data_IF_652143501502
#
_entry.id   IF_652143501502
#
_cell.length_a   1.000
_cell.length_b   1.000
_cell.length_c   1.000
_cell.angle_alpha   90.00
_cell.angle_beta   90.00
_cell.angle_gamma   90.00
#
_symmetry.space_group_name_H-M   'P 1'
#
loop_
_entity.id
_entity.type
_entity.pdbx_description
1 polymer ?
#
# COMPACT_ATOMS: atom_id res chain seq x y z
N UNK A 1 -43.09 6.89 59.96
CA UNK A 1 -42.31 6.55 58.87
C UNK A 1 -42.30 7.29 57.74
N UNK A 2 -41.25 8.45 57.97
CA UNK A 2 -40.86 9.64 57.09
C UNK A 2 -39.95 8.93 55.76
N UNK A 3 -40.54 9.14 54.64
CA UNK A 3 -39.51 8.39 53.35
C UNK A 3 -38.84 9.96 53.09
N UNK A 4 -37.53 9.84 53.01
CA UNK A 4 -36.32 10.71 53.00
C UNK A 4 -36.29 10.67 51.11
N UNK A 5 -36.24 11.48 50.02
CA UNK A 5 -36.30 11.42 48.72
C UNK A 5 -34.60 12.55 48.38
N UNK A 6 -34.30 11.39 48.10
CA UNK A 6 -32.62 11.72 47.46
C UNK A 6 -32.79 11.86 46.22
N UNK A 7 -32.57 13.33 46.19
CA UNK A 7 -32.09 14.00 44.84
C UNK A 7 -30.12 14.10 44.03
N UNK A 8 -30.24 13.29 43.33
CA UNK A 8 -29.22 12.72 42.94
C UNK A 8 -29.09 14.18 42.06
N UNK A 9 -28.07 15.45 42.30
CA UNK A 9 -27.72 16.27 41.11
C UNK A 9 -26.75 15.64 40.38
N UNK A 10 -27.35 15.33 39.36
CA UNK A 10 -25.82 15.19 37.83
C UNK A 10 -25.71 16.68 37.83
N UNK A 11 -24.01 17.08 37.96
CA UNK A 11 -23.62 17.69 37.17
C UNK A 11 -23.16 17.07 35.85
N UNK A 12 -23.36 17.72 35.09
CA UNK A 12 -23.07 17.81 33.43
C UNK A 12 -21.96 18.68 33.61
N UNK A 13 -20.49 18.14 33.74
CA UNK A 13 -19.45 18.81 32.92
C UNK A 13 -19.43 18.50 31.81
N UNK A 14 -20.16 20.02 31.10
CA UNK A 14 -19.62 19.84 29.59
C UNK A 14 -18.36 20.69 29.23
N UNK A 15 -17.66 19.38 29.41
CA UNK A 15 -16.40 19.63 28.59
C UNK A 15 -16.14 21.12 27.61
N UNK A 16 -15.52 21.88 27.54
CA UNK A 16 -15.33 22.85 26.37
C UNK A 16 -14.66 22.21 25.52
N UNK A 17 -15.00 21.65 24.56
CA UNK A 17 -13.81 21.16 23.67
C UNK A 17 -13.76 22.59 22.68
N UNK A 18 -13.03 23.21 22.96
CA UNK A 18 -11.88 24.33 22.08
C UNK A 18 -12.79 23.44 20.43
N UNK A 19 -13.60 24.48 19.97
CA UNK A 19 -14.34 24.58 18.59
C UNK A 19 -12.62 24.22 17.72
N UNK A 20 -12.95 23.33 16.87
CA UNK A 20 -11.54 22.71 15.87
C UNK A 20 -11.95 24.12 15.10
N UNK A 21 -10.40 24.71 14.72
CA UNK A 21 -10.35 25.50 14.02
C UNK A 21 -11.08 25.11 12.17
N UNK A 22 -11.80 25.70 11.36
CA UNK A 22 -12.23 25.11 10.43
C UNK A 22 -10.78 24.56 9.50
N UNK A 23 -11.13 23.72 8.78
CA UNK A 23 -10.30 23.25 7.97
C UNK A 23 -9.38 24.41 6.61
N UNK A 24 -8.24 24.78 6.49
CA UNK A 24 -7.86 25.35 5.42
C UNK A 24 -7.59 24.77 4.13
N UNK A 25 -7.16 23.35 4.08
CA UNK A 25 -7.14 22.81 3.04
C UNK A 25 -7.29 21.09 3.60
N UNK A 26 -7.81 20.35 2.27
CA UNK A 26 -7.64 19.01 2.58
C UNK A 26 -6.45 18.14 1.30
N UNK A 27 -5.79 16.72 1.92
CA UNK A 27 -4.93 16.11 1.29
C UNK A 27 -5.87 15.12 1.22
N UNK A 28 -6.07 14.25 0.09
CA UNK A 28 -6.51 12.66 -0.66
C UNK A 28 -5.29 12.19 -0.89
N UNK A 29 -4.83 10.75 0.03
CA UNK A 29 -3.85 10.19 -0.43
C UNK A 29 -4.00 9.14 -0.34
N UNK A 30 -3.03 8.26 -1.35
CA UNK A 30 -3.34 6.90 -1.17
C UNK A 30 -1.73 6.56 -1.68
N UNK A 31 -1.54 5.03 -2.06
CA UNK A 31 -0.42 4.59 -2.24
C UNK A 31 -0.04 2.95 -3.50
N UNK A 32 0.34 2.96 -3.57
CA UNK A 32 0.24 0.96 -3.80
C UNK A 32 -0.98 0.87 -4.20
N UNK A 33 -1.31 1.35 -5.12
CA UNK A 33 -2.86 0.74 -5.93
C UNK A 33 -3.25 -0.34 -6.26
N UNK A 34 -1.73 -0.34 -7.13
CA UNK A 34 -1.31 -1.93 -7.89
C UNK A 34 -3.15 -2.45 -8.32
N UNK A 35 -3.48 -1.46 -9.67
CA UNK A 35 -4.40 -1.74 -10.72
C UNK A 35 -5.79 -2.57 -9.79
N UNK A 36 -5.97 -2.17 -8.41
CA UNK A 36 -7.44 -2.93 -7.47
C UNK A 36 -8.56 -2.11 -7.98
N UNK A 37 -9.11 -2.85 -8.99
CA UNK A 37 -10.48 -2.45 -9.93
C UNK A 37 -11.42 -2.59 -9.03
N UNK A 38 -11.41 -3.36 -8.16
CA UNK A 38 -12.74 -3.35 -6.89
C UNK A 38 -13.02 -2.71 -6.35
N UNK A 39 -12.11 -1.42 -6.28
CA UNK A 39 -12.59 0.08 -5.21
C UNK A 39 -11.86 0.82 -6.09
N UNK A 40 -11.63 1.31 -7.23
CA UNK A 40 -11.20 1.72 -7.88
C UNK A 40 -12.34 3.35 -8.67
N UNK A 41 -13.54 2.60 -8.57
CA UNK A 41 -14.79 3.84 -9.14
C UNK A 41 -14.84 4.59 -7.74
N UNK A 42 -14.84 3.48 -6.93
CA UNK A 42 -15.44 4.01 -5.65
C UNK A 42 -14.13 5.14 -5.02
N UNK A 43 -12.95 4.66 -5.08
CA UNK A 43 -12.03 5.50 -4.76
C UNK A 43 -12.61 7.21 -5.29
N UNK A 44 -12.71 7.23 -6.93
CA UNK A 44 -12.96 8.70 -7.22
C UNK A 44 -14.34 9.19 -6.99
N UNK A 45 -15.11 8.31 -6.71
CA UNK A 45 -16.79 8.71 -6.09
C UNK A 45 -16.19 9.76 -4.35
N UNK A 46 -15.35 9.04 -4.00
CA UNK A 46 -14.76 9.62 -2.45
C UNK A 46 -14.33 10.54 -2.52
N UNK A 47 -13.75 11.28 -4.00
CA UNK A 47 -13.21 12.63 -4.13
C UNK A 47 -14.00 13.16 -4.26
N UNK A 48 -15.33 13.06 -4.77
CA UNK A 48 -16.55 13.77 -4.54
C UNK A 48 -17.38 14.01 -3.70
N UNK A 49 -17.20 12.91 -2.64
CA UNK A 49 -18.17 13.05 -2.03
C UNK A 49 -17.07 14.22 -0.48
N UNK A 50 -15.99 14.03 -0.31
CA UNK A 50 -15.03 15.51 0.39
C UNK A 50 -15.36 16.31 -0.25
N UNK A 51 -15.41 16.60 -1.51
CA UNK A 51 -15.62 18.43 -1.98
C UNK A 51 -17.12 18.01 -1.60
N UNK A 52 -18.07 17.60 -1.51
CA UNK A 52 -19.72 17.70 -1.20
C UNK A 52 -19.59 17.81 0.63
N UNK A 53 -19.12 17.42 1.22
CA UNK A 53 -18.54 17.46 3.10
C UNK A 53 -18.25 18.73 3.24
N UNK A 54 -17.16 19.42 2.08
CA UNK A 54 -16.11 20.21 2.68
C UNK A 54 -16.57 21.74 1.94
N UNK A 55 -17.27 22.23 1.43
CA UNK A 55 -17.61 22.93 0.10
C UNK A 55 -17.06 24.22 0.43
N UNK A 56 -15.75 24.81 -0.31
CA UNK A 56 -15.20 25.71 -0.32
C UNK A 56 -13.69 25.86 0.41
N UNK A 57 -13.34 24.57 0.76
CA UNK A 57 -12.06 23.72 1.45
C UNK A 57 -11.61 23.36 0.09
N UNK A 58 -10.16 24.05 -0.30
CA UNK A 58 -9.87 23.88 -1.83
C UNK A 58 -8.91 22.00 -0.86
N UNK A 59 -9.18 20.62 -1.42
CA UNK A 59 -8.65 19.34 -1.85
C UNK A 59 -8.07 19.06 -3.09
N UNK A 60 -6.66 18.60 -2.61
CA UNK A 60 -5.86 17.87 -3.87
C UNK A 60 -5.50 16.36 -3.36
N UNK A 61 -4.99 15.70 -4.25
CA UNK A 61 -4.79 14.51 -4.35
C UNK A 61 -3.46 13.86 -4.59
N UNK A 62 -2.82 13.17 -3.62
CA UNK A 62 -1.87 12.56 -3.79
C UNK A 62 -1.46 11.32 -3.92
N UNK A 63 -0.86 10.57 -4.87
CA UNK A 63 -0.75 9.24 -5.64
C UNK A 63 0.44 8.48 -5.00
N UNK A 64 0.90 8.17 -4.55
CA UNK A 64 2.60 7.98 -3.50
C UNK A 64 2.85 6.35 -4.53
N UNK A 65 2.57 6.35 -5.48
CA UNK A 65 3.21 5.08 -6.66
C UNK A 65 2.65 3.80 -6.54
N UNK A 66 2.90 2.81 -7.66
CA UNK A 66 2.83 1.41 -7.38
C UNK A 66 0.94 2.16 -7.97
N UNK A 67 0.51 2.24 -9.02
CA UNK A 67 -0.58 2.30 -9.08
C UNK A 67 -1.15 1.47 -10.08
N UNK A 68 0.11 0.69 -11.22
CA UNK A 68 0.14 0.30 -11.90
C UNK A 68 0.34 -1.19 -11.48
N UNK A 69 -0.14 -2.46 -12.19
CA UNK A 69 0.49 -4.29 -12.16
C UNK A 69 0.42 -4.99 -12.66
N UNK A 70 1.00 -5.42 -13.29
CA UNK A 70 1.27 -6.58 -13.78
C UNK A 70 0.42 -7.73 -13.55
N UNK A 71 0.46 -7.92 -12.42
CA UNK A 71 0.20 -9.19 -11.74
C UNK A 71 -1.67 -9.10 -11.71
N UNK A 72 -2.54 -8.02 -12.10
CA UNK A 72 -3.53 -7.79 -12.72
C UNK A 72 -3.86 -8.46 -14.39
N UNK A 73 -4.58 -9.37 -14.48
CA UNK A 73 -4.98 -9.79 -15.72
C UNK A 73 -5.60 -8.69 -16.39
N UNK A 74 -6.52 -8.18 -15.93
CA UNK A 74 -7.53 -7.10 -17.01
C UNK A 74 -6.38 -5.89 -17.23
N UNK A 75 -5.32 -5.39 -16.91
CA UNK A 75 -4.36 -4.88 -16.39
C UNK A 75 -3.46 -5.07 -17.15
N UNK A 76 -2.99 -5.96 -17.83
CA UNK A 76 -1.93 -6.50 -18.16
C UNK A 76 -2.94 -6.77 -19.83
N UNK A 77 -3.70 -7.00 -19.58
CA UNK A 77 -3.91 -7.46 -21.28
C UNK A 77 -4.77 -5.51 -21.52
N UNK A 78 -4.82 -5.29 -21.09
CA UNK A 78 -5.30 -3.90 -21.49
C UNK A 78 -4.83 -2.68 -21.50
N UNK A 79 -3.35 -2.79 -21.08
CA UNK A 79 -2.01 -2.41 -20.35
C UNK A 79 -2.20 -1.00 -19.67
N UNK A 80 -3.53 -1.14 -18.56
CA UNK A 80 -3.58 -0.34 -17.92
C UNK A 80 -4.66 0.79 -17.99
N UNK A 81 -5.57 0.35 -19.14
CA UNK A 81 -6.48 1.31 -19.52
C UNK A 81 -7.33 1.95 -18.96
N UNK A 82 -7.87 1.18 -17.36
CA UNK A 82 -8.52 1.78 -16.05
C UNK A 82 -8.24 2.39 -15.93
N UNK A 83 -6.70 2.27 -15.36
CA UNK A 83 -6.00 2.93 -14.11
C UNK A 83 -5.21 4.38 -14.83
N UNK A 84 -5.32 4.83 -16.32
CA UNK A 84 -5.22 5.83 -17.20
C UNK A 84 -6.38 6.31 -17.03
N UNK A 85 -7.67 5.83 -17.47
CA UNK A 85 -9.03 6.75 -17.33
C UNK A 85 -9.23 6.92 -15.28
N UNK A 86 -9.12 6.56 -14.74
CA UNK A 86 -9.05 6.58 -13.15
C UNK A 86 -8.42 7.84 -12.78
N UNK A 87 -6.69 8.67 -13.55
CA UNK A 87 -6.21 9.42 -13.05
C UNK A 87 -7.10 10.58 -13.68
N UNK A 88 -7.59 10.20 -15.46
CA UNK A 88 -7.95 11.60 -15.85
C UNK A 88 -9.38 12.10 -15.16
N UNK A 89 -10.61 10.73 -14.57
CA UNK A 89 -11.46 11.33 -13.71
C UNK A 89 -10.95 11.68 -12.28
N UNK A 90 -9.71 11.77 -11.77
CA UNK A 90 -9.21 12.59 -11.03
C UNK A 90 -8.65 13.83 -10.96
N UNK A 91 -7.95 13.82 -11.78
CA UNK A 91 -7.49 15.10 -12.33
C UNK A 91 -8.37 16.15 -13.01
N UNK A 92 -9.69 15.61 -13.28
CA UNK A 92 -10.67 16.40 -13.67
C UNK A 92 -11.60 17.10 -12.47
N UNK A 93 -11.09 16.34 -11.48
CA UNK A 93 -11.61 16.62 -10.09
C UNK A 93 -11.41 17.45 -9.58
N UNK A 94 -10.22 17.32 -9.07
CA UNK A 94 -8.92 17.84 -8.41
C UNK A 94 -7.70 17.95 -8.41
N UNK A 95 -6.84 19.50 -8.71
CA UNK A 95 -4.84 18.90 -8.69
C UNK A 95 -4.92 17.66 -8.20
N UNK A 96 -3.94 16.79 -9.16
CA UNK A 96 -3.86 15.62 -8.53
C UNK A 96 -2.28 15.43 -9.23
N UNK A 97 -1.26 15.36 -7.83
CA UNK A 97 0.32 14.65 -7.47
C UNK A 97 -0.16 13.43 -8.22
N UNK A 98 1.54 12.45 -8.86
CA UNK A 98 1.83 10.83 -8.62
C UNK A 98 3.49 11.20 -8.47
N UNK A 99 3.72 10.77 -7.22
CA UNK A 99 4.78 9.93 -7.86
C UNK A 99 5.26 8.63 -7.82
N UNK A 100 6.40 9.03 -8.85
CA UNK A 100 6.41 7.23 -9.40
C UNK A 100 7.13 6.30 -8.61
N UNK A 101 6.60 5.19 -8.54
CA UNK A 101 6.63 4.23 -7.62
C UNK A 101 7.46 3.13 -8.65
N UNK A 102 7.72 1.81 -8.43
CA UNK A 102 8.76 0.80 -8.99
C UNK A 102 7.68 -0.06 -10.17
N UNK A 103 6.02 0.13 -10.22
CA UNK A 103 5.30 -0.40 -10.45
C UNK A 103 4.62 0.65 -11.74
N UNK A 104 4.55 1.52 -11.72
CA UNK A 104 4.75 2.87 -13.14
C UNK A 104 4.55 2.18 -14.14
N UNK A 105 6.43 1.51 -14.24
CA UNK A 105 6.54 1.36 -15.94
C UNK A 105 6.31 0.08 -16.35
N UNK A 106 4.70 -0.72 -15.67
CA UNK A 106 4.51 -1.98 -15.60
C UNK A 106 4.43 -2.47 -17.63
N UNK A 107 3.56 -1.36 -17.97
CA UNK A 107 3.00 -1.94 -19.60
C UNK A 107 4.16 -0.97 -20.40
N UNK A 108 4.53 -0.05 -20.23
CA UNK A 108 5.59 0.14 -20.95
C UNK A 108 6.67 1.19 -20.76
N UNK A 109 7.56 1.85 -21.40
CA UNK A 109 8.49 1.98 -21.27
C UNK A 109 8.53 3.61 -20.27
N UNK A 110 8.93 3.67 -19.38
CA UNK A 110 8.86 4.93 -18.09
C UNK A 110 9.03 6.41 -19.06
N UNK A 111 9.23 6.66 -20.17
CA UNK A 111 9.74 7.86 -20.42
C UNK A 111 7.81 7.98 -20.97
N UNK A 112 7.50 6.74 -21.78
CA UNK A 112 5.75 6.82 -22.16
C UNK A 112 4.82 6.54 -21.15
N UNK A 113 5.39 6.02 -20.22
CA UNK A 113 4.57 5.93 -18.89
C UNK A 113 3.90 6.94 -18.34
N UNK A 114 5.62 7.96 -18.25
CA UNK A 114 5.22 9.64 -17.75
C UNK A 114 4.17 10.56 -18.50
N UNK A 115 4.71 10.39 -20.31
CA UNK A 115 3.99 10.72 -20.76
C UNK A 115 2.25 10.88 -20.90
N UNK A 116 1.94 9.48 -20.70
CA UNK A 116 0.49 9.11 -20.20
C UNK A 116 -0.07 9.41 -19.18
N UNK A 117 0.54 9.70 -18.13
CA UNK A 117 -0.08 9.76 -16.97
C UNK A 117 0.03 11.53 -17.02
N UNK A 118 0.72 11.95 -17.30
CA UNK A 118 0.55 13.72 -17.59
C UNK A 118 -0.54 14.11 -18.53
N UNK A 119 -0.68 13.27 -19.65
CA UNK A 119 -1.63 13.43 -20.88
C UNK A 119 -3.23 13.51 -20.22
N UNK A 120 -3.75 12.60 -19.29
CA UNK A 120 -4.12 12.50 -18.07
C UNK A 120 -4.77 13.75 -17.07
N UNK A 121 -3.70 14.68 -16.96
CA UNK A 121 -4.38 15.94 -16.40
C UNK A 121 -3.20 15.90 -15.05
N UNK A 122 -2.83 14.35 -14.60
CA UNK A 122 -2.34 14.69 -13.35
C UNK A 122 -0.34 14.89 -13.29
N UNK A 123 -0.21 15.78 -12.37
CA UNK A 123 1.15 16.32 -12.44
C UNK A 123 2.34 14.75 -11.74
N UNK A 124 3.11 14.39 -12.05
CA UNK A 124 4.34 13.43 -12.47
C UNK A 124 5.26 14.00 -10.82
N UNK A 125 5.68 13.88 -10.34
CA UNK A 125 7.10 13.84 -9.58
C UNK A 125 7.87 12.70 -9.72
N UNK A 126 9.15 12.49 -9.20
CA UNK A 126 10.23 11.49 -9.00
C UNK A 126 11.85 12.40 -9.24
N UNK A 127 12.74 11.33 -8.16
CA UNK A 127 14.05 11.87 -8.49
C UNK A 127 14.59 10.44 -9.19
N UNK A 128 13.68 10.00 -10.19
CA UNK A 128 14.03 8.97 -11.42
C UNK A 128 15.31 9.61 -12.42
N UNK A 129 15.94 9.07 -12.85
CA UNK A 129 16.85 9.27 -14.50
C UNK A 129 17.18 8.67 -14.84
N UNK A 130 16.82 9.07 -15.94
CA UNK A 130 17.32 8.11 -17.64
C UNK A 130 18.84 7.46 -17.65
N UNK A 131 19.28 6.53 -17.14
CA UNK A 131 20.77 6.41 -17.62
C UNK A 131 21.48 7.12 -19.03
N UNK A 132 20.93 6.91 -19.60
CA UNK A 132 21.58 6.94 -21.24
C UNK A 132 21.55 8.73 -21.49
N UNK A 133 20.44 9.33 -20.60
CA UNK A 133 20.49 10.70 -21.35
C UNK A 133 21.05 11.26 -20.04
N UNK A 134 20.64 10.96 -19.10
CA UNK A 134 21.18 11.51 -17.38
C UNK A 134 20.39 12.45 -17.20
N UNK A 135 18.91 12.48 -17.65
CA UNK A 135 18.40 13.61 -17.38
C UNK A 135 17.17 13.20 -16.38
N UNK A 136 16.33 13.49 -15.70
CA UNK A 136 14.94 13.35 -15.03
C UNK A 136 14.17 12.79 -15.72
N UNK A 137 13.47 11.56 -15.37
CA UNK A 137 12.02 11.20 -16.22
C UNK A 137 11.01 12.10 -15.81
N UNK A 138 10.80 12.53 -14.71
CA UNK A 138 9.93 13.83 -13.93
C UNK A 138 10.89 14.30 -13.00
N UNK A 139 10.35 16.34 -12.92
CA UNK A 139 10.57 16.92 -11.68
C UNK A 139 10.58 16.01 -10.86
N UNK A 140 11.76 16.36 -9.94
CA UNK A 140 11.46 15.51 -8.66
C UNK A 140 10.91 16.64 -7.53
N UNK A 141 10.23 17.49 -7.76
CA UNK A 141 9.15 18.82 -6.93
C UNK A 141 8.42 18.97 -7.81
N UNK A 142 7.04 20.05 -7.30
CA UNK A 142 5.92 20.72 -8.18
C UNK A 142 5.68 21.32 -6.22
N UNK A 143 5.25 22.79 -6.98
CA UNK A 143 4.27 23.59 -5.90
C UNK A 143 2.89 23.36 -6.07
N UNK A 144 2.34 22.65 -5.36
CA UNK A 144 1.07 23.06 -4.76
C UNK A 144 -0.27 23.90 -4.50
N UNK A 145 -0.52 25.05 -4.51
CA UNK A 145 -1.60 25.65 -4.30
C UNK A 145 -2.60 25.43 -3.68
N UNK A 146 -3.31 25.43 -2.37
CA UNK A 146 -3.94 25.32 -1.13
C UNK A 146 -4.52 26.41 -0.66
N UNK A 147 -5.47 26.91 -1.41
CA UNK A 147 -6.00 28.28 -0.72
C UNK A 147 -5.01 29.02 -1.11
N UNK A 148 -4.61 29.63 0.34
CA UNK A 148 -4.12 31.07 0.58
C UNK A 148 -2.96 30.37 0.47
N UNK A 149 -2.67 29.37 0.82
CA UNK A 149 -0.86 28.85 0.91
C UNK A 149 -0.64 27.92 -0.17
N UNK A 150 0.68 28.10 -0.27
CA UNK A 150 1.34 27.12 -0.63
C UNK A 150 2.01 26.11 -0.25
N UNK A 151 2.24 24.32 -1.15
CA UNK A 151 2.93 23.72 -0.57
C UNK A 151 3.84 22.99 -1.60
N UNK A 152 5.53 22.94 -1.28
CA UNK A 152 5.94 22.13 -1.81
C UNK A 152 6.31 21.06 -1.52
N UNK A 153 5.87 19.90 -2.90
CA UNK A 153 5.95 18.44 -2.88
C UNK A 153 7.28 17.93 -3.50
N UNK A 154 8.14 17.13 -2.47
CA UNK A 154 9.25 16.52 -3.29
C UNK A 154 8.40 14.93 -3.44
N UNK A 155 9.08 14.07 -4.29
CA UNK A 155 8.96 12.86 -4.53
C UNK A 155 9.99 12.22 -4.84
N UNK A 156 10.14 10.91 -4.14
CA UNK A 156 11.29 10.16 -4.13
C UNK A 156 10.79 8.64 -3.86
N UNK A 157 11.83 7.72 -5.02
CA UNK A 157 11.32 6.52 -5.61
C UNK A 157 11.99 5.57 -4.83
N UNK A 158 12.40 4.44 -4.92
CA UNK A 158 13.14 3.36 -4.33
C UNK A 158 13.84 3.08 -5.25
N UNK A 159 15.48 2.89 -4.69
CA UNK A 159 16.80 2.65 -5.33
C UNK A 159 16.77 0.97 -5.49
N UNK A 160 16.37 0.39 -5.44
CA UNK A 160 16.03 -1.55 -5.01
C UNK A 160 15.59 -2.08 -6.62
N UNK A 161 16.80 -1.65 -7.61
CA UNK A 161 16.83 -2.25 -9.13
C UNK A 161 16.10 -3.36 -8.93
N UNK A 162 16.13 -4.59 -7.92
CA UNK A 162 15.40 -5.29 -8.38
C UNK A 162 13.90 -5.36 -8.37
N UNK A 163 13.33 -4.59 -7.70
CA UNK A 163 11.89 -4.66 -7.62
C UNK A 163 11.33 -3.92 -8.64
N UNK A 164 11.89 -3.42 -9.64
CA UNK A 164 11.49 -2.64 -11.00
C UNK A 164 11.75 -3.71 -11.74
N UNK A 165 10.28 -4.22 -12.90
CA UNK A 165 10.16 -4.94 -14.00
C UNK A 165 11.71 -4.85 -14.64
N UNK A 166 12.21 -6.13 -15.07
CA UNK A 166 13.60 -6.49 -15.75
C UNK A 166 14.09 -5.89 -17.04
N UNK A 167 12.65 -5.71 -17.70
CA UNK A 167 13.04 -4.87 -19.24
C UNK A 167 13.17 -3.76 -18.96
N UNK A 168 12.69 -3.09 -17.93
CA UNK A 168 13.27 -1.62 -18.21
C UNK A 168 14.33 -1.25 -16.85
N UNK A 169 14.72 -1.92 -16.37
CA UNK A 169 16.51 -1.79 -15.18
C UNK A 169 17.35 -0.99 -16.23
N UNK A 170 17.74 -1.73 -17.80
CA UNK A 170 19.14 -1.02 -18.02
C UNK A 170 18.69 0.20 -18.03
N UNK A 171 17.60 1.14 -18.55
CA UNK A 171 17.09 2.44 -18.56
C UNK A 171 17.27 3.50 -17.54
N UNK A 172 17.49 2.84 -16.17
CA UNK A 172 16.97 3.50 -14.36
C UNK A 172 18.71 4.06 -14.02
N UNK A 173 18.62 5.18 -13.80
CA UNK A 173 19.70 5.14 -12.69
C UNK A 173 19.18 5.80 -11.89
N UNK A 174 19.30 5.06 -10.67
CA UNK A 174 18.66 5.44 -8.89
C UNK A 174 19.88 5.51 -8.21
N UNK A 175 19.62 6.76 -7.40
CA UNK A 175 20.19 7.57 -6.48
C UNK A 175 19.85 6.44 -5.22
N UNK A 176 20.47 6.51 -4.05
CA UNK A 176 20.03 6.30 -2.87
C UNK A 176 19.50 6.93 -2.31
N UNK A 177 18.20 6.85 -1.84
CA UNK A 177 17.30 7.78 -1.51
C UNK A 177 18.04 9.19 -0.55
N UNK A 178 18.69 8.76 0.56
CA UNK A 178 19.10 9.51 1.87
C UNK A 178 20.33 10.05 1.19
N UNK A 179 20.71 9.60 0.36
CA UNK A 179 22.26 10.65 -0.34
C UNK A 179 21.44 11.35 -0.81
N UNK A 180 20.81 11.45 -2.00
CA UNK A 180 19.68 12.35 -2.80
C UNK A 180 19.24 13.26 -1.86
N UNK A 181 18.59 13.30 -0.67
CA UNK A 181 18.17 13.66 0.42
C UNK A 181 19.16 14.86 0.83
N UNK A 182 20.19 13.92 1.17
CA UNK A 182 21.16 15.39 1.57
C UNK A 182 22.12 16.51 1.04
N UNK A 183 21.61 16.02 -0.32
CA UNK A 183 22.51 16.72 -1.12
C UNK A 183 21.30 17.41 -1.76
N UNK A 184 19.78 17.46 -1.83
CA UNK A 184 19.49 18.50 -2.52
C UNK A 184 17.87 19.20 -1.47
N UNK A 185 17.62 18.49 0.15
CA UNK A 185 16.79 19.40 0.51
C UNK A 185 16.89 20.48 1.13
N UNK A 186 18.58 20.57 1.73
CA UNK A 186 18.89 21.95 2.26
C UNK A 186 18.57 23.38 1.42
N UNK A 187 18.72 22.77 0.05
CA UNK A 187 17.92 23.90 -1.12
C UNK A 187 16.59 23.63 -1.44
N UNK A 188 16.06 22.81 -1.78
CA UNK A 188 14.20 22.64 -1.86
C UNK A 188 13.53 22.98 -0.80
N UNK A 189 13.98 22.95 0.59
CA UNK A 189 13.26 23.60 1.56
C UNK A 189 14.09 24.72 2.53
N UNK A 190 14.79 25.24 1.31
CA UNK A 190 15.08 26.70 1.73
C UNK A 190 13.91 27.57 1.74
N UNK A 191 13.89 28.62 3.06
CA UNK A 191 13.32 29.68 3.19
C UNK A 191 13.40 30.68 1.57
N UNK A 192 12.65 31.34 1.25
CA UNK A 192 12.46 31.87 -0.03
C UNK A 192 13.11 33.33 0.25
N UNK A 193 13.76 34.11 -0.96
CA UNK A 193 14.01 35.08 -0.44
C UNK A 193 13.15 36.35 -0.08
N UNK A 194 12.04 36.38 -0.51
CA UNK A 194 10.93 36.75 -0.25
C UNK A 194 9.82 35.69 -0.53
N UNK A 195 9.02 36.11 0.46
CA UNK A 195 7.17 35.80 0.28
C UNK A 195 7.18 34.68 1.40
N UNK A 196 5.75 33.75 1.83
CA UNK A 196 5.89 33.17 2.57
C UNK A 196 6.40 31.42 1.81
N UNK A 197 7.15 30.95 3.33
CA UNK A 197 7.47 29.58 2.97
C UNK A 197 6.72 28.42 2.97
N UNK A 198 6.80 27.95 1.98
CA UNK A 198 6.06 26.78 1.59
C UNK A 198 5.95 25.28 2.76
N UNK A 199 4.24 25.02 2.61
CA UNK A 199 4.70 23.93 3.31
C UNK A 199 5.04 22.56 2.62
N UNK A 200 6.46 22.04 3.75
CA UNK A 200 6.80 21.01 3.44
C UNK A 200 5.74 19.92 3.26
N UNK A 201 5.93 18.77 2.08
CA UNK A 201 5.34 18.04 1.92
C UNK A 201 6.39 16.85 1.20
N UNK A 202 6.90 15.99 2.04
CA UNK A 202 7.24 14.61 1.35
C UNK A 202 6.54 13.49 0.95
N UNK A 203 6.51 13.04 -0.21
CA UNK A 203 6.17 11.59 -0.80
C UNK A 203 7.32 10.67 -1.24
N UNK A 204 7.47 9.44 -0.50
CA UNK A 204 8.27 8.55 -1.02
C UNK A 204 8.02 7.34 -1.16
N UNK A 205 8.06 6.76 -2.28
CA UNK A 205 8.13 5.08 -2.25
C UNK A 205 9.15 4.47 -1.98
N UNK A 206 9.81 4.29 -0.81
CA UNK A 206 11.37 3.82 -0.71
C UNK A 206 10.75 3.06 0.52
N UNK A 207 9.54 2.60 1.43
CA UNK A 207 9.33 2.08 2.81
C UNK A 207 10.01 2.23 3.40
N UNK A 208 9.38 2.21 4.67
CA UNK A 208 9.65 2.88 5.96
C UNK A 208 11.05 2.52 6.66
N UNK A 209 11.69 1.35 6.18
CA UNK A 209 13.39 1.15 6.38
C UNK A 209 14.30 2.47 6.36
N UNK A 210 13.34 3.04 4.68
CA UNK A 210 14.68 4.58 4.11
C UNK A 210 13.90 5.72 4.92
N UNK A 211 12.68 5.79 4.80
CA UNK A 211 11.78 6.43 5.11
C UNK A 211 11.96 7.69 6.65
N UNK A 212 12.52 6.26 7.66
CA UNK A 212 12.68 6.54 8.80
C UNK A 212 14.12 7.29 8.93
N UNK A 213 15.12 6.88 8.17
CA UNK A 213 16.48 7.99 8.03
C UNK A 213 16.29 9.07 7.18
N UNK A 214 14.97 9.05 6.44
CA UNK A 214 14.64 10.52 5.85
C UNK A 214 13.92 11.66 6.89
N UNK A 215 13.42 10.60 8.09
CA UNK A 215 12.55 11.32 9.07
C UNK A 215 13.34 12.53 9.88
N UNK A 216 14.74 12.42 9.66
CA UNK A 216 15.82 13.07 10.05
C UNK A 216 16.46 14.35 9.57
N UNK A 217 16.20 14.67 8.32
CA UNK A 217 16.38 15.15 7.32
C UNK A 217 15.76 16.24 6.98
N UNK A 218 14.18 16.00 7.47
CA UNK A 218 13.31 17.13 6.80
C UNK A 218 12.53 18.04 7.78
N UNK A 219 12.26 19.06 7.36
CA UNK A 219 12.10 20.12 8.30
C UNK A 219 10.90 19.59 9.22
N UNK A 220 10.90 20.55 10.31
CA UNK A 220 9.55 20.27 11.20
C UNK A 220 8.15 20.63 10.33
N UNK A 221 7.24 19.66 11.36
CA UNK A 221 5.90 20.42 10.52
C UNK A 221 5.53 19.36 9.22
N UNK A 222 6.60 19.08 8.04
CA UNK A 222 6.41 18.47 7.03
C UNK A 222 5.39 17.38 7.53
N UNK A 223 4.37 17.05 6.37
CA UNK A 223 3.79 16.21 6.18
C UNK A 223 4.53 15.24 5.00
N UNK A 224 4.65 13.88 6.03
CA UNK A 224 5.38 13.10 5.35
C UNK A 224 4.69 11.70 4.50
N UNK A 225 4.09 11.34 3.50
CA UNK A 225 3.55 9.86 3.31
C UNK A 225 4.44 9.05 2.57
N UNK A 226 4.37 7.51 3.17
CA UNK A 226 5.16 6.97 2.49
C UNK A 226 4.35 5.36 2.04
N UNK A 227 5.16 5.08 1.20
CA UNK A 227 4.84 3.66 0.13
C UNK A 227 5.62 2.82 0.08
N UNK A 228 5.11 1.52 -0.70
CA UNK A 228 6.39 0.83 -1.51
C UNK A 228 6.01 -0.34 -0.08
N UNK A 229 5.72 -0.68 0.68
CA UNK A 229 5.84 -1.48 1.77
C UNK A 229 4.35 -2.12 2.09
N UNK A 230 3.19 -1.95 1.47
CA UNK A 230 1.97 -2.11 1.31
C UNK A 230 1.00 -1.80 3.31
N UNK A 231 2.07 -1.05 4.04
CA UNK A 231 1.93 -0.81 5.29
C UNK A 231 0.63 0.30 5.55
N UNK A 232 -0.06 0.41 6.95
CA UNK A 232 -0.74 1.09 7.22
C UNK A 232 -0.78 2.07 8.41
N UNK A 233 -0.43 3.27 8.51
CA UNK A 233 -0.04 3.44 10.26
C UNK A 233 0.01 5.00 9.97
N UNK A 234 0.08 5.49 11.28
CA UNK A 234 0.58 7.02 11.18
C UNK A 234 1.14 6.78 12.55
N UNK A 235 2.69 7.75 12.37
CA UNK A 235 3.46 8.27 13.45
C UNK A 235 3.61 9.86 13.34
N UNK A 236 3.46 10.19 14.47
CA UNK A 236 4.14 11.56 14.96
C UNK A 236 5.17 12.03 15.43
N UNK A 237 6.02 12.78 14.65
CA UNK A 237 7.30 12.98 15.34
C UNK A 237 7.49 14.89 15.66
N UNK A 238 7.23 15.10 16.94
CA UNK A 238 6.36 16.50 17.01
C UNK A 238 5.43 17.00 16.24
N UNK A 239 5.82 18.36 15.10
CA UNK A 239 4.99 18.65 14.37
C UNK A 239 5.18 17.75 12.83
N UNK A 240 5.48 16.79 12.47
CA UNK A 240 6.11 16.42 11.51
C UNK A 240 4.73 15.05 12.03
N UNK A 241 4.11 14.57 10.53
CA UNK A 241 3.27 13.48 10.59
C UNK A 241 3.83 12.57 9.47
N UNK A 242 4.49 11.80 10.00
CA UNK A 242 4.76 10.30 9.40
C UNK A 242 3.77 9.57 8.70
N UNK A 243 3.24 8.99 7.51
CA UNK A 243 2.61 7.78 7.51
C UNK A 243 2.74 7.04 6.06
N UNK A 244 1.81 5.86 6.06
CA UNK A 244 1.54 5.09 5.14
C UNK A 244 -0.10 5.09 5.06
N UNK A 245 -0.15 4.69 3.99
CA UNK A 245 -2.18 4.53 3.35
C UNK A 245 -2.19 3.38 3.38
N UNK A 246 -1.80 2.55 3.18
CA UNK A 246 -2.57 1.22 2.62
C UNK A 246 -2.16 0.65 1.09
N UNK A 247 -2.83 -0.16 0.79
CA UNK A 247 -2.41 -0.77 -0.69
C UNK A 247 -4.00 -0.97 -1.06
N UNK A 248 -3.62 -1.58 -2.25
CA UNK A 248 -4.95 -2.39 -3.04
C UNK A 248 -5.92 -1.30 -2.91
N UNK A 249 -6.53 0.03 -2.94
CA UNK A 249 -7.09 1.18 -2.48
C UNK A 249 -8.08 0.22 -1.39
N UNK A 250 -7.69 -0.28 -0.55
CA UNK A 250 -8.23 -1.03 0.68
C UNK A 250 -8.95 0.15 1.31
N UNK A 251 -8.26 1.68 1.46
CA UNK A 251 -8.26 2.91 1.94
C UNK A 251 -7.93 3.75 1.53
N UNK A 252 -7.69 5.04 2.41
CA UNK A 252 -6.86 6.54 2.17
C UNK A 252 -6.55 6.92 3.71
N UNK A 253 -5.58 7.64 3.40
CA UNK A 253 -5.42 8.91 4.20
C UNK A 253 -5.91 9.91 3.78
N UNK A 254 -6.84 10.99 4.95
CA UNK A 254 -7.06 12.49 4.40
C UNK A 254 -6.26 12.70 5.72
N UNK A 255 -5.55 14.16 4.83
CA UNK A 255 -4.11 15.11 5.87
C UNK A 255 -4.87 16.15 5.50
N UNK A 256 -5.84 17.06 7.14
CA UNK A 256 -5.78 18.15 7.21
C UNK A 256 -5.47 19.15 7.70
N UNK A 257 -5.16 20.54 6.73
CA UNK A 257 -4.37 21.51 6.90
C UNK A 257 -5.17 22.37 8.12
N UNK A 258 -5.18 22.86 9.37
CA UNK A 258 -5.58 23.78 10.17
C UNK A 258 -4.30 24.84 10.58
N UNK A 259 -4.59 26.15 10.82
CA UNK A 259 -4.48 27.07 11.92
C UNK A 259 -3.89 26.49 13.42
N UNK A 260 -2.78 25.94 14.13
CA UNK A 260 -3.08 26.61 15.42
C UNK A 260 -3.82 27.36 16.80
N UNK A 261 -3.43 27.46 17.11
CA UNK A 261 -4.14 28.72 18.26
C UNK A 261 -3.08 29.89 18.07
N UNK A 262 -2.06 30.10 17.31
CA UNK A 262 -0.88 31.09 17.24
C UNK A 262 -0.90 31.30 15.93
N UNK A 263 -1.97 30.24 15.13
CA UNK A 263 -2.31 30.53 13.40
C UNK A 263 -0.80 29.99 12.71
N UNK A 264 -0.27 29.08 13.48
CA UNK A 264 1.06 28.27 12.91
C UNK A 264 0.16 27.18 12.03
N UNK A 265 0.72 26.54 10.69
CA UNK A 265 -0.01 25.42 9.80
C UNK A 265 -0.02 24.40 10.84
N UNK A 266 -0.54 23.70 10.81
CA UNK A 266 -0.81 21.89 11.64
C UNK A 266 -0.72 21.17 10.59
N UNK A 267 -0.77 19.90 10.05
CA UNK A 267 -1.35 18.92 9.75
C UNK A 267 -1.67 17.78 10.88
N UNK A 268 -2.60 17.18 10.54
CA UNK A 268 -3.36 16.19 11.10
C UNK A 268 -3.75 14.78 10.03
N UNK A 269 -3.63 13.65 10.44
CA UNK A 269 -4.11 12.74 9.32
C UNK A 269 -4.80 12.04 9.79
N UNK A 270 -5.81 11.41 9.39
CA UNK A 270 -7.15 10.04 9.55
C UNK A 270 -7.00 9.17 8.55
N UNK A 271 -7.13 7.98 8.55
CA UNK A 271 -7.09 6.62 7.84
C UNK A 271 -8.61 6.00 7.77
N UNK A 272 -9.11 6.22 6.47
CA UNK A 272 -10.40 5.52 6.36
C UNK A 272 -10.52 4.29 5.72
N UNK A 273 -11.16 3.20 5.89
CA UNK A 273 -11.38 2.18 4.85
C UNK A 273 -12.12 2.42 4.32
N UNK A 274 -12.11 1.91 2.77
CA UNK A 274 -12.80 1.89 1.38
C UNK A 274 -13.20 0.84 1.29
N UNK A 275 -14.40 0.33 1.23
CA UNK A 275 -14.88 -1.05 1.29
C UNK A 275 -16.00 -1.11 -0.52
N UNK A 276 -15.74 -1.99 -1.44
CA UNK A 276 -16.36 -2.32 -2.81
C UNK A 276 -18.03 -1.62 -2.74
N UNK A 277 -18.38 -1.84 -1.76
CA UNK A 277 -19.88 -1.92 -1.16
C UNK A 277 -20.51 -0.12 -1.31
N UNK A 278 -19.06 0.76 -1.29
CA UNK A 278 -18.80 2.48 -1.02
C UNK A 278 -19.67 2.48 -2.68
N UNK A 279 -20.49 3.49 -1.84
CA UNK A 279 -20.68 4.57 -3.50
C UNK A 279 -20.04 4.71 -4.25
N UNK A 280 -19.77 4.09 -5.78
CA UNK A 280 -18.69 3.98 -7.08
C UNK A 280 -19.22 5.63 -7.94
N UNK A 281 -18.15 6.11 -8.54
CA UNK A 281 -18.19 6.78 -9.74
C UNK A 281 -19.09 5.88 -10.79
N UNK A 282 -20.25 6.16 -11.28
CA UNK A 282 -21.31 5.64 -12.58
C UNK A 282 -20.33 5.14 -13.99
N UNK A 283 -19.25 6.49 -14.19
CA UNK A 283 -18.98 6.44 -15.60
C UNK A 283 -17.71 5.32 -15.49
N UNK A 284 -17.06 5.37 -14.50
CA UNK A 284 -15.73 4.95 -14.42
C UNK A 284 -16.18 3.35 -13.73
N UNK A 285 -16.92 2.97 -13.16
CA UNK A 285 -17.72 1.81 -12.80
C UNK A 285 -18.01 0.90 -14.10
N UNK A 286 -19.12 1.80 -14.87
CA UNK A 286 -18.91 1.43 -16.55
C UNK A 286 -17.94 1.23 -17.25
N UNK A 287 -17.05 1.41 -17.31
CA UNK A 287 -15.59 1.27 -17.73
C UNK A 287 -15.26 0.07 -17.45
N UNK A 288 -14.60 0.09 -16.02
CA UNK A 288 -14.22 -0.96 -15.32
C UNK A 288 -14.94 -2.56 -16.35
N UNK A 289 -16.63 -2.64 -15.44
CA UNK A 289 -17.20 -4.01 -16.10
C UNK A 289 -17.01 -4.02 -17.93
N UNK A 290 -16.75 -2.76 -18.53
CA UNK A 290 -16.78 -3.29 -20.12
C UNK A 290 -15.26 -3.43 -20.30
N UNK A 291 -14.13 -3.39 -19.86
CA UNK A 291 -13.44 -3.81 -20.54
C UNK A 291 -13.07 -4.98 -19.41
N UNK A 292 -13.45 -4.85 -18.15
CA UNK A 292 -12.93 -6.70 -17.82
C UNK A 292 -13.92 -7.43 -18.54
N UNK A 293 -14.69 -7.48 -19.14
CA UNK A 293 -15.40 -8.13 -20.13
C UNK A 293 -15.11 -8.82 -21.31
N UNK A 294 -14.64 -7.16 -21.55
CA UNK A 294 -13.60 -7.36 -23.23
C UNK A 294 -12.43 -7.98 -22.62
N UNK A 295 -11.43 -8.53 -21.72
CA UNK A 295 -10.27 -8.87 -21.28
C UNK A 295 -9.92 -10.24 -20.63
N UNK A 296 -11.31 -10.25 -20.12
CA UNK A 296 -11.24 -11.84 -19.27
C UNK A 296 -12.00 -12.71 -20.08
N UNK A 297 -11.48 -13.96 -20.43
CA UNK A 297 -11.46 -14.94 -20.65
C UNK A 297 -12.69 -16.30 -19.98
N UNK A 298 -13.88 -17.03 -20.61
CA UNK A 298 -14.06 -18.16 -19.79
C UNK A 298 -13.10 -18.91 -18.59
N UNK A 299 -11.66 -19.14 -19.23
CA UNK A 299 -10.67 -19.74 -18.31
C UNK A 299 -10.52 -19.05 -16.59
N UNK A 300 -10.55 -17.44 -17.31
CA UNK A 300 -10.05 -16.64 -15.89
C UNK A 300 -11.55 -16.72 -15.18
N UNK A 301 -12.97 -16.57 -15.54
CA UNK A 301 -13.82 -16.73 -15.04
C UNK A 301 -14.74 -18.37 -14.48
N UNK A 302 -13.63 -19.56 -14.58
CA UNK A 302 -13.82 -20.64 -14.54
C UNK A 302 -13.60 -20.49 -12.95
N UNK A 303 -14.96 -21.44 -12.34
CA UNK A 303 -14.74 -22.05 -10.28
C UNK A 303 -14.15 -22.88 -10.57
N UNK A 304 -13.01 -22.61 -9.45
CA UNK A 304 -11.70 -23.01 -9.22
C UNK A 304 -11.89 -23.69 -7.77
N UNK A 305 -12.96 -23.22 -7.17
CA UNK A 305 -13.20 -23.86 -5.33
C UNK A 305 -14.07 -22.69 -4.69
N UNK A 306 -14.67 -23.28 -3.57
CA UNK A 306 -14.90 -22.75 -2.45
C UNK A 306 -14.10 -21.57 -1.43
N UNK A 307 -14.91 -20.60 -0.80
CA UNK A 307 -14.51 -19.98 0.40
C UNK A 307 -14.65 -21.15 1.36
N UNK A 308 -13.60 -21.19 2.38
CA UNK A 308 -13.44 -22.27 3.11
C UNK A 308 -13.85 -21.68 4.31
N UNK A 309 -14.57 -20.78 4.49
CA UNK A 309 -15.36 -20.49 5.95
C UNK A 309 -16.87 -20.54 5.68
N UNK A 310 -17.02 -21.30 6.46
CA UNK A 310 -18.87 -21.84 6.44
C UNK A 310 -19.36 -20.60 6.57
N UNK A 311 -20.47 -20.70 5.74
CA UNK A 311 -21.77 -19.58 5.96
C UNK A 311 -21.60 -18.52 5.20
N UNK A 312 -20.63 -18.09 4.74
CA UNK A 312 -20.30 -17.20 3.31
C UNK A 312 -19.68 -15.93 3.80
N UNK A 313 -19.40 -15.83 4.86
CA UNK A 313 -18.50 -14.32 4.87
C UNK A 313 -17.20 -14.25 3.67
N UNK A 314 -16.91 -12.88 3.10
CA UNK A 314 -15.72 -12.99 2.59
C UNK A 314 -14.38 -13.24 3.59
N UNK A 315 -13.36 -13.24 2.98
CA UNK A 315 -12.40 -13.10 3.52
C UNK A 315 -11.60 -11.90 3.41
N UNK A 316 -11.16 -11.26 4.43
CA UNK A 316 -10.77 -9.80 4.11
C UNK A 316 -9.00 -10.31 3.64
N UNK A 317 -8.58 -9.33 3.34
CA UNK A 317 -7.21 -9.36 2.71
C UNK A 317 -6.41 -10.08 3.42
N UNK A 318 -6.08 -9.69 4.64
CA UNK A 318 -5.30 -10.44 6.00
C UNK A 318 -5.81 -11.76 5.93
N UNK A 319 -6.47 -12.01 6.25
CA UNK A 319 -7.56 -13.59 6.42
C UNK A 319 -6.83 -14.20 5.35
N UNK A 320 -7.34 -13.66 4.10
CA UNK A 320 -7.47 -14.51 2.51
C UNK A 320 -5.57 -14.92 3.04
N UNK A 321 -4.80 -13.77 2.98
CA UNK A 321 -3.23 -14.03 2.78
C UNK A 321 -2.83 -15.25 3.83
N UNK A 322 -3.29 -15.37 5.41
CA UNK A 322 -3.36 -16.49 6.29
C UNK A 322 -3.56 -17.34 5.75
N UNK A 323 -4.80 -17.61 4.89
CA UNK A 323 -5.46 -19.18 4.17
C UNK A 323 -4.13 -19.36 3.23
N UNK A 324 -4.12 -18.45 2.33
CA UNK A 324 -3.19 -19.22 1.67
C UNK A 324 -1.90 -19.44 1.56
N UNK A 325 -1.17 -18.99 2.97
CA UNK A 325 0.19 -18.94 3.59
C UNK A 325 -0.06 -20.40 4.71
N UNK A 326 -1.24 -20.79 4.77
CA UNK A 326 -1.71 -21.78 5.36
C UNK A 326 -1.85 -23.12 4.15
N UNK A 327 -2.24 -22.93 3.16
CA UNK A 327 -2.43 -23.86 2.14
C UNK A 327 -0.66 -23.93 1.82
N UNK A 328 0.03 -23.46 1.64
CA UNK A 328 1.57 -23.17 1.65
C UNK A 328 1.97 -24.67 2.07
N UNK A 329 2.01 -23.83 3.69
CA UNK A 329 2.77 -24.63 4.95
C UNK A 329 1.95 -26.35 5.08
N UNK A 330 0.95 -26.34 4.74
CA UNK A 330 0.35 -27.72 4.57
C UNK A 330 0.20 -28.42 3.85
N UNK A 331 0.52 -28.24 2.29
CA UNK A 331 1.08 -28.50 1.21
C UNK A 331 2.08 -28.77 1.00
N UNK A 332 3.24 -28.14 1.71
CA UNK A 332 4.69 -28.57 1.25
C UNK A 332 4.80 -29.52 2.52
N UNK A 333 4.04 -29.61 3.48
CA UNK A 333 4.21 -30.53 5.02
C UNK A 333 5.78 -30.35 5.30
N UNK A 334 5.57 -28.73 5.66
CA UNK A 334 6.66 -28.03 6.30
C UNK A 334 5.96 -27.55 8.00
N UNK A 335 6.66 -27.12 8.90
CA UNK A 335 6.31 -26.70 10.19
C UNK A 335 5.63 -25.17 10.37
N UNK A 336 6.18 -24.42 9.07
CA UNK A 336 5.51 -22.80 9.21
C UNK A 336 6.05 -22.63 7.72
N UNK A 337 5.36 -21.40 7.30
CA UNK A 337 5.42 -21.12 5.65
C UNK A 337 5.30 -19.38 6.01
N UNK A 338 6.12 -18.76 5.32
CA UNK A 338 6.49 -17.38 5.20
C UNK A 338 6.39 -16.80 4.05
N UNK A 339 5.77 -15.73 3.79
CA UNK A 339 5.40 -15.11 2.49
C UNK A 339 5.71 -13.51 2.54
N UNK A 340 6.20 -13.11 1.67
CA UNK A 340 5.82 -11.11 1.99
C UNK A 340 4.35 -10.73 1.56
N UNK A 341 3.73 -10.05 2.52
CA UNK A 341 2.38 -9.47 2.47
C UNK A 341 2.09 -8.96 1.04
N UNK A 342 3.63 -8.06 0.74
CA UNK A 342 2.97 -7.35 -0.54
C UNK A 342 2.58 -8.48 -1.51
N UNK A 343 2.72 -9.69 -1.59
CA UNK A 343 2.04 -10.82 -3.15
C UNK A 343 0.58 -10.71 -2.61
N UNK A 344 -0.10 -10.32 -1.86
CA UNK A 344 -1.60 -10.39 -1.45
C UNK A 344 -2.12 -9.14 -2.05
N UNK A 345 -2.92 -9.10 -2.52
CA UNK A 345 -4.49 -7.84 -2.88
C UNK A 345 -5.39 -8.35 -1.97
N UNK A 346 -6.49 -8.38 -3.25
CA UNK A 346 -7.75 -8.14 -2.61
C UNK A 346 -7.82 -9.65 -1.67
N UNK A 347 -9.23 -9.68 -0.90
CA UNK A 347 -9.44 -10.57 0.00
C UNK A 347 -10.31 -11.50 -0.99
N UNK A 348 -10.91 -12.88 -0.94
CA UNK A 348 -11.54 -13.81 -1.25
C UNK A 348 -12.89 -13.68 -1.09
N UNK A 349 -13.78 -13.67 -1.85
CA UNK A 349 -15.38 -13.16 -2.07
C UNK A 349 -15.92 -14.62 -0.92
N UNK A 350 -16.83 -14.07 -0.71
CA UNK A 350 -18.35 -15.51 0.08
C UNK A 350 -18.31 -16.41 -1.58
N UNK A 351 -18.72 -17.62 -1.01
CA UNK A 351 -19.36 -18.74 -1.64
C UNK A 351 -18.32 -19.13 -2.63
N UNK A 352 -18.63 -18.92 -4.07
CA UNK A 352 -17.80 -19.63 -5.07
C UNK A 352 -16.52 -18.86 -5.58
N UNK A 353 -15.49 -19.19 -5.69
CA UNK A 353 -13.81 -18.77 -6.21
C UNK A 353 -14.36 -19.34 -7.97
N UNK A 354 -13.35 -17.97 -8.33
CA UNK A 354 -13.51 -18.06 -9.47
C UNK A 354 -11.59 -17.87 -9.89
N UNK A 355 -11.14 -18.06 -10.86
CA UNK A 355 -9.70 -17.67 -10.92
C UNK A 355 -9.05 -16.57 -10.71
N UNK A 356 -10.05 -15.71 -11.45
CA UNK A 356 -9.59 -14.10 -11.07
C UNK A 356 -9.81 -13.86 -9.94
N UNK A 357 -10.68 -14.36 -9.07
CA UNK A 357 -10.92 -13.96 -7.85
C UNK A 357 -9.34 -14.27 -6.94
N UNK A 358 -8.55 -15.26 -7.38
CA UNK A 358 -7.32 -15.89 -6.78
C UNK A 358 -6.50 -15.23 -7.32
N UNK A 359 -6.24 -15.05 -8.30
CA UNK A 359 -5.38 -14.02 -9.11
C UNK A 359 -5.48 -12.67 -8.42
N UNK A 360 -6.40 -12.44 -7.56
CA UNK A 360 -6.88 -11.01 -7.31
C UNK A 360 -6.27 -10.91 -5.64
N UNK A 361 -6.38 -12.22 -5.16
CA UNK A 361 -5.81 -12.49 -3.72
C UNK A 361 -4.28 -12.59 -3.90
N UNK A 362 -4.01 -13.32 -5.01
CA UNK A 362 -2.52 -13.72 -4.91
C UNK A 362 -2.30 -13.69 -6.00
N UNK A 363 -1.27 -12.07 -6.36
CA UNK A 363 -1.19 -11.54 -7.37
C UNK A 363 0.39 -12.02 -8.12
N UNK A 364 0.72 -12.89 -7.71
CA UNK A 364 1.83 -13.64 -8.06
C UNK A 364 2.20 -14.96 -8.06
N UNK A 365 2.42 -16.10 -8.65
CA UNK A 365 2.81 -17.27 -7.95
C UNK A 365 4.34 -17.53 -8.06
N UNK A 366 4.86 -18.49 -7.66
CA UNK A 366 6.06 -19.08 -7.09
C UNK A 366 6.40 -20.83 -7.20
N UNK A 367 7.23 -20.71 -7.66
CA UNK A 367 7.84 -22.56 -7.14
C UNK A 367 8.12 -22.18 -5.70
N UNK A 368 7.16 -23.49 -4.80
CA UNK A 368 8.15 -23.61 -3.47
C UNK A 368 9.49 -23.91 -3.34
N UNK A 369 9.91 -23.33 -2.03
CA UNK A 369 11.36 -23.71 -1.43
C UNK A 369 11.18 -23.90 0.20
N UNK A 370 11.26 -24.13 0.45
CA UNK A 370 12.11 -25.03 2.05
C UNK A 370 12.85 -25.20 2.65
N UNK A 371 13.47 -24.34 3.73
CA UNK A 371 15.08 -24.38 4.48
C UNK A 371 14.09 -24.85 5.82
N UNK A 372 15.35 -26.18 6.49
CA UNK A 372 15.54 -26.39 7.65
C UNK A 372 16.02 -25.35 8.40
N UNK A 373 15.40 -24.85 9.78
CA UNK A 373 15.82 -23.94 10.29
C UNK A 373 15.66 -24.80 12.05
N UNK A 374 16.69 -23.76 12.78
CA UNK A 374 15.90 -23.89 14.24
C UNK A 374 15.06 -23.25 14.45
N UNK A 375 14.66 -23.71 15.94
CA UNK A 375 13.76 -22.77 16.71
C UNK A 375 13.81 -21.30 17.04
N UNK A 376 15.00 -21.24 17.50
CA UNK A 376 15.51 -19.98 17.85
C UNK A 376 15.39 -19.22 16.65
N UNK A 377 15.59 -19.54 15.37
CA UNK A 377 15.45 -18.75 14.12
C UNK A 377 14.42 -18.66 13.46
N UNK A 378 13.26 -19.73 13.88
CA UNK A 378 11.93 -19.77 13.43
C UNK A 378 11.17 -18.77 14.11
N UNK A 379 11.27 -18.63 16.03
CA UNK A 379 10.86 -17.69 16.40
C UNK A 379 11.19 -16.18 16.65
N UNK A 380 12.53 -16.02 15.69
CA UNK A 380 12.76 -14.28 15.80
C UNK A 380 12.04 -14.24 13.97
N UNK A 381 11.90 -15.25 13.23
CA UNK A 381 11.19 -14.50 11.88
C UNK A 381 9.30 -14.43 12.38
N UNK A 382 9.10 -15.47 13.21
CA UNK A 382 7.58 -15.31 13.22
C UNK A 382 7.26 -14.30 14.39
N UNK A 383 7.78 -13.56 15.12
CA UNK A 383 8.13 -12.11 16.34
C UNK A 383 8.37 -11.28 15.25
N UNK A 384 8.50 -11.08 13.59
CA UNK A 384 8.71 -9.90 13.09
C UNK A 384 7.43 -10.03 11.72
N UNK A 385 6.99 -10.89 12.11
CA UNK A 385 5.80 -11.35 11.24
C UNK A 385 4.19 -10.47 11.50
N UNK A 386 3.41 -10.70 10.80
CA UNK A 386 2.00 -10.10 10.97
C UNK A 386 2.15 -9.16 11.76
N UNK A 387 2.96 -7.73 10.98
CA UNK A 387 2.61 -6.12 11.65
C UNK A 387 1.08 -6.28 11.33
N UNK A 388 0.26 -5.34 12.32
CA UNK A 388 -0.50 -4.56 11.79
C UNK A 388 -0.46 -3.19 12.56
N UNK A 389 -1.69 -2.52 12.69
CA UNK A 389 -2.13 -1.33 13.18
C UNK A 389 -1.62 -0.63 14.24
N UNK A 390 -1.25 -1.76 15.32
CA UNK A 390 -1.19 -1.66 16.90
C UNK A 390 0.16 -2.19 16.71
N UNK A 391 1.47 -2.55 15.70
CA UNK A 391 2.51 -2.46 15.56
C UNK A 391 3.11 -0.79 16.23
N UNK A 392 3.76 -0.99 17.00
CA UNK A 392 4.97 0.49 17.23
C UNK A 392 5.99 0.44 16.39
N UNK A 393 5.74 2.12 15.73
CA UNK A 393 6.67 2.49 14.91
C UNK A 393 8.08 2.19 14.38
N UNK A 394 9.10 2.09 16.31
CA UNK A 394 10.36 1.50 16.45
C UNK A 394 10.05 0.18 15.90
N UNK A 395 9.40 -0.74 15.88
CA UNK A 395 9.14 -2.02 15.72
C UNK A 395 9.10 -2.30 14.38
N UNK A 396 8.37 -1.63 13.22
CA UNK A 396 7.69 -1.78 12.36
C UNK A 396 8.87 -2.15 11.43
N UNK A 397 8.65 -2.55 10.34
CA UNK A 397 9.87 -3.13 9.35
C UNK A 397 9.28 -3.18 8.07
N UNK A 398 9.76 -2.62 6.82
CA UNK A 398 9.32 -2.80 5.72
C UNK A 398 8.99 -3.98 4.86
N UNK A 399 9.98 -4.89 4.94
CA UNK A 399 9.12 -6.14 4.54
C UNK A 399 7.76 -6.88 5.59
N UNK A 400 7.02 -6.49 5.37
CA UNK A 400 6.13 -7.02 6.18
C UNK A 400 5.99 -8.48 5.91
N UNK A 401 5.78 -9.75 6.47
CA UNK A 401 5.61 -11.02 6.76
C UNK A 401 4.12 -11.61 7.43
N UNK A 402 3.57 -12.89 6.27
CA UNK A 402 2.51 -13.02 6.70
C UNK A 402 2.77 -14.18 6.72
N UNK A 403 2.95 -14.58 8.36
CA UNK A 403 3.40 -16.27 8.68
C UNK A 403 2.57 -16.98 9.45
N UNK A 404 2.14 -18.27 8.85
CA UNK A 404 1.54 -19.36 10.05
C UNK A 404 2.99 -20.01 10.38
N UNK A 405 2.84 -20.82 11.73
CA UNK A 405 3.79 -22.07 12.07
C UNK A 405 3.02 -22.20 13.49
N UNK A 406 3.56 -22.84 14.33
CA UNK A 406 3.08 -23.68 15.04
C UNK A 406 3.00 -22.57 16.31
N UNK A 407 2.78 -23.05 17.47
CA UNK A 407 2.41 -21.94 18.12
C UNK A 407 3.45 -21.76 19.50
N UNK A 408 3.80 -20.91 19.66
CA UNK A 408 5.11 -20.73 20.84
C UNK A 408 4.74 -20.83 22.18
N UNK A 409 5.72 -21.32 23.07
CA UNK A 409 7.14 -21.55 22.55
C UNK A 409 8.13 -22.12 21.89
N UNK A 410 8.95 -21.87 20.91
CA UNK A 410 8.96 -23.52 20.25
C UNK A 410 10.27 -23.82 21.02
N UNK A 411 11.17 -24.84 20.86
CA UNK A 411 12.03 -25.32 21.43
C UNK A 411 12.83 -24.95 20.59
N UNK A 412 14.24 -23.99 20.64
CA UNK A 412 15.13 -23.21 20.12
C UNK A 412 16.20 -24.43 19.78
N UNK A 413 16.42 -25.43 19.69
CA UNK A 413 17.60 -27.01 19.46
C UNK A 413 16.53 -27.58 18.31
N UNK A 414 15.35 -27.83 18.42
CA UNK A 414 14.84 -28.42 17.06
C UNK A 414 15.20 -27.94 16.14
N UNK A 415 14.94 -28.36 15.08
CA UNK A 415 14.92 -28.00 13.50
C UNK A 415 13.63 -28.36 12.88
N UNK A 416 13.01 -27.19 12.14
CA UNK A 416 11.71 -27.01 11.73
C UNK A 416 11.54 -26.37 10.40
N UNK A 417 10.82 -26.86 9.86
CA UNK A 417 10.91 -26.76 8.37
C UNK A 417 9.93 -25.92 8.23
N UNK A 418 10.80 -24.93 6.66
CA UNK A 418 10.68 -23.26 6.56
C UNK A 418 10.24 -23.77 5.28
N UNK A 419 8.63 -22.86 4.64
CA UNK A 419 8.30 -23.20 3.40
C UNK A 419 8.31 -22.10 2.89
N UNK A 420 8.89 -21.14 2.09
CA UNK A 420 8.39 -19.86 1.17
C UNK A 420 8.28 -19.68 -0.12
N UNK A 421 7.61 -19.08 -1.22
CA UNK A 421 8.41 -18.82 -2.83
C UNK A 421 9.79 -18.76 -3.38
N UNK A 422 10.24 -18.66 -4.12
CA UNK A 422 11.21 -18.77 -4.62
C UNK A 422 12.07 -17.11 -4.89
N UNK A 423 10.89 -16.56 -4.97
CA UNK A 423 11.42 -15.06 -4.19
C UNK A 423 11.53 -15.12 -2.46
N UNK A 424 10.76 -15.18 -2.08
CA UNK A 424 11.02 -15.18 -0.41
C UNK A 424 12.67 -16.28 -0.03
N UNK A 425 12.64 -16.96 -0.73
CA UNK A 425 14.10 -17.77 -0.78
C UNK A 425 15.44 -17.00 -1.44
N UNK A 426 15.27 -16.00 -2.50
CA UNK A 426 16.22 -15.46 -3.05
C UNK A 426 16.61 -14.01 -2.76
N UNK A 427 15.59 -13.23 -1.33
CA UNK A 427 15.56 -12.83 -0.71
C UNK A 427 15.29 -12.69 0.69
N UNK A 428 16.88 -14.21 0.82
CA UNK A 428 16.56 -14.40 2.31
C UNK A 428 16.97 -13.58 3.42
N UNK A 429 17.65 -12.58 3.10
CA UNK A 429 18.46 -11.63 3.86
C UNK A 429 17.91 -10.60 4.44
N UNK A 430 16.91 -10.26 3.56
CA UNK A 430 15.82 -8.75 3.49
C UNK A 430 14.37 -9.69 4.35
N UNK A 431 14.07 -10.62 4.13
CA UNK A 431 12.97 -11.44 4.70
C UNK A 431 13.32 -12.05 5.71
N UNK A 432 14.17 -12.83 6.05
CA UNK A 432 14.38 -13.65 7.07
C UNK A 432 15.70 -13.29 8.00
N UNK A 433 16.10 -12.22 7.84
CA UNK A 433 17.68 -11.64 8.12
C UNK A 433 18.97 -12.31 8.55
N UNK A 434 18.90 -13.20 7.51
CA UNK A 434 19.64 -14.39 7.18
C UNK A 434 20.62 -14.59 5.62
N UNK A 435 21.56 -14.37 5.47
CA UNK A 435 22.66 -15.14 4.52
C UNK A 435 22.46 -16.65 4.26
N UNK A 436 22.34 -17.22 5.80
CA UNK A 436 23.31 -18.86 5.87
C UNK A 436 21.89 -19.81 5.58
N UNK A 437 20.67 -18.92 5.20
CA UNK A 437 19.58 -20.48 5.18
C UNK A 437 19.71 -21.27 3.98
N UNK A 438 19.62 -22.13 3.88
CA UNK A 438 19.38 -23.11 2.70
C UNK A 438 18.11 -23.38 2.17
N UNK A 439 17.35 -22.62 1.32
CA UNK A 439 16.87 -23.54 0.13
C UNK A 439 16.67 -24.37 -0.46
N UNK A 440 15.75 -25.46 -0.25
CA UNK A 440 16.22 -26.23 -1.34
C UNK A 440 14.61 -26.41 -2.00
N UNK A 441 14.28 -25.98 -3.50
CA UNK A 441 13.58 -26.01 -4.48
C UNK A 441 12.66 -27.29 -4.50
N UNK A 442 11.30 -27.31 -4.26
CA UNK A 442 10.17 -28.27 -4.66
C UNK A 442 9.48 -27.71 -6.16
N UNK A 443 10.31 -27.90 -7.46
CA UNK A 443 10.03 -27.77 -8.54
C UNK A 443 8.51 -28.51 -8.70
N UNK A 444 7.86 -29.24 -7.99
CA UNK A 444 6.43 -30.11 -8.48
C UNK A 444 5.45 -28.76 -7.67
N UNK A 445 5.77 -28.00 -6.93
CA UNK A 445 4.82 -27.00 -5.77
C UNK A 445 4.93 -25.76 -6.29
N UNK A 446 3.65 -25.30 -6.99
CA UNK A 446 3.54 -23.87 -6.60
C UNK A 446 2.43 -23.58 -5.82
N UNK A 447 2.45 -21.89 -5.83
CA UNK A 447 1.96 -21.20 -4.67
C UNK A 447 -0.06 -21.47 -5.26
N UNK A 448 -0.27 -20.97 -6.48
CA UNK A 448 -1.47 -21.02 -6.45
C UNK A 448 -2.37 -22.49 -6.87
N UNK A 449 -1.25 -23.40 -7.40
CA UNK A 449 -1.71 -24.49 -7.30
C UNK A 449 -2.46 -25.36 -5.76
N UNK A 450 -1.54 -24.78 -4.75
CA UNK A 450 -1.69 -25.20 -3.34
C UNK A 450 -2.74 -24.62 -2.95
N UNK A 451 -3.13 -23.35 -2.96
CA UNK A 451 -4.10 -22.38 -2.94
C UNK A 451 -5.27 -23.01 -3.34
N UNK A 452 -5.35 -23.15 -4.30
CA UNK A 452 -6.22 -24.11 -4.92
C UNK A 452 -6.99 -25.36 -4.43
N UNK A 453 -5.84 -26.01 -4.17
CA UNK A 453 -5.83 -27.22 -3.73
C UNK A 453 -6.38 -27.45 -1.94
N UNK A 454 -5.96 -26.52 -1.24
CA UNK A 454 -7.32 -26.00 -0.64
C UNK A 454 -8.53 -25.17 -0.49
N UNK A 455 -8.92 -25.21 -1.83
CA UNK A 455 -10.31 -24.46 -1.82
C UNK A 455 -11.29 -25.70 -2.50
N UNK A 456 -10.81 -26.79 -2.80
CA UNK A 456 -11.47 -27.83 -3.14
C UNK A 456 -12.24 -28.30 -2.02
N UNK A 457 -13.63 -29.15 -2.13
CA UNK A 457 -13.39 -29.80 -0.60
C UNK A 457 -12.90 -31.15 -0.79
N UNK A 458 -12.25 -31.55 0.52
CA UNK A 458 -11.63 -32.28 1.48
C UNK A 458 -12.58 -33.95 0.52
N UNK A 459 -11.32 -34.47 -0.29
CA UNK A 459 -11.82 -35.77 -0.58
C UNK A 459 -12.62 -36.41 0.31
N UNK A 460 -13.77 -37.21 0.41
CA UNK A 460 -14.18 -38.08 1.56
C UNK A 460 -12.97 -39.09 1.20
N UNK A 461 -12.16 -39.46 2.76
CA UNK A 461 -11.98 -40.15 2.81
C UNK A 461 -12.47 -41.57 2.40
N UNK A 462 -12.21 -42.80 1.57
CA UNK A 462 -12.56 -43.88 1.31
C UNK A 462 -12.18 -44.90 2.55
N UNK A 463 -13.00 -44.83 3.71
CA UNK A 463 -12.56 -46.28 4.56
C UNK A 463 -12.43 -47.31 3.97
#
# INVERSE_FOLDING_TARGET
MRRLALVVFFVLSAGLRAAETAPEALLFIVGDQHSAYERTAQLVATVDRLRAAHPGVPLAMIIDGDSLEYGNIVARRSAGVIDFAMFAALARRVPTILNLGNHEPEFYAIDDTVARIQATGVTVISNLVNRATGKPFAPASTRLRLGTREALVVGLATDRLSTYRAAIRPSLDLADPVVWAKANFPALFAAPASGPTPLPILVTHTGVNVDRALLELIPAGTLFAGAHDHLRFIHKAGHTVYFHSGSWNDGYSLATLRADAKGAPQWTVQQFPLAATDPSDPELAALIQKISTQYLTPEDLALIGRNPVPGSAALAPAEAARFVVAALRDGAHADAAVMGATTFGAGLPAGDITRVALDACVRFDGTIFIAEISGAELAAILAKSNQDAATPFASRRGENLVAVGPATPLDPARRYRLATTDWGAKNARTYFGSDTLRFVEQPALHLKALAIAALLPAKPVRL
#
